data_IF_302602327917
#
_entry.id   IF_302602327917
#
_cell.length_a   1.000
_cell.length_b   1.000
_cell.length_c   1.000
_cell.angle_alpha   90.00
_cell.angle_beta   90.00
_cell.angle_gamma   90.00
#
_symmetry.space_group_name_H-M   'P 1'
#
loop_
_entity.id
_entity.type
_entity.pdbx_description
1 polymer ?
#
# COMPACT_ATOMS: atom_id res chain seq x y z
N UNK A 1 -19.98 2.71 18.61
CA UNK A 1 -19.66 4.37 17.55
C UNK A 1 -18.00 3.75 17.48
N UNK A 2 -17.91 4.07 16.32
CA UNK A 2 -16.78 3.55 15.77
C UNK A 2 -15.69 5.30 16.42
N UNK A 3 -14.22 4.65 16.65
CA UNK A 3 -14.01 5.68 17.65
C UNK A 3 -13.72 6.82 16.64
N UNK A 4 -14.12 8.03 17.05
CA UNK A 4 -14.01 9.65 16.18
C UNK A 4 -12.26 9.95 15.62
N UNK A 5 -11.19 9.05 16.10
CA UNK A 5 -9.92 9.27 15.72
C UNK A 5 -9.31 8.06 14.94
N UNK A 6 -10.31 7.02 15.03
CA UNK A 6 -9.76 5.86 13.87
C UNK A 6 -8.41 6.39 12.59
N UNK A 7 -7.41 6.22 12.72
CA UNK A 7 -6.47 5.92 11.44
C UNK A 7 -6.17 5.23 10.99
N UNK A 8 -6.14 4.54 10.19
CA UNK A 8 -5.39 3.29 9.28
C UNK A 8 -4.36 3.45 8.45
N UNK A 9 -3.62 1.95 8.61
CA UNK A 9 -2.45 2.49 7.03
C UNK A 9 -2.88 0.59 6.76
N UNK A 10 -2.60 1.10 5.14
CA UNK A 10 -2.57 -0.48 4.78
C UNK A 10 -1.76 -0.68 3.99
N UNK A 11 -1.13 -1.69 3.81
CA UNK A 11 0.57 -2.20 3.52
C UNK A 11 0.32 -3.47 2.39
N UNK A 12 -1.14 -3.67 2.04
CA UNK A 12 -1.33 -4.52 1.20
C UNK A 12 -2.82 -4.42 0.48
N UNK A 13 -2.35 -4.67 -0.87
CA UNK A 13 -3.50 -3.67 -2.24
C UNK A 13 -4.71 -4.31 -1.42
N UNK A 14 -5.10 -6.03 -0.97
CA UNK A 14 -6.14 -6.14 -0.99
C UNK A 14 -6.69 -6.00 0.58
N UNK A 15 -6.04 -5.58 1.55
CA UNK A 15 -6.33 -5.30 3.31
C UNK A 15 -6.79 -3.63 2.62
N UNK A 16 -6.48 -2.72 1.78
CA UNK A 16 -7.03 -1.87 1.08
C UNK A 16 -8.16 -1.56 1.12
N UNK A 17 -8.57 -2.60 0.07
CA UNK A 17 -9.77 -2.47 -0.50
C UNK A 17 -10.86 -3.24 0.21
N UNK A 18 -10.61 -4.14 1.01
CA UNK A 18 -11.37 -4.71 2.16
C UNK A 18 -11.75 -3.26 3.19
N UNK A 19 -10.41 -2.56 3.35
CA UNK A 19 -11.22 -1.51 4.30
C UNK A 19 -12.00 -0.49 4.04
N UNK A 20 -12.01 0.16 3.03
CA UNK A 20 -12.61 0.82 1.96
C UNK A 20 -14.39 0.09 1.62
N UNK A 21 -14.38 -1.55 1.47
CA UNK A 21 -15.79 -2.07 0.76
C UNK A 21 -16.41 -2.28 2.50
N UNK A 22 -15.79 -1.96 3.59
CA UNK A 22 -16.54 -2.00 4.75
C UNK A 22 -16.70 -0.28 4.91
N UNK A 23 -16.43 1.06 4.27
CA UNK A 23 -16.64 1.85 4.37
C UNK A 23 -16.17 2.76 5.18
N UNK A 24 -14.49 2.12 5.66
CA UNK A 24 -13.40 2.88 6.09
C UNK A 24 -12.54 3.95 5.28
N UNK A 25 -12.72 4.27 4.04
CA UNK A 25 -12.21 4.60 3.20
C UNK A 25 -11.54 5.85 3.57
N UNK A 26 -11.84 6.91 4.09
CA UNK A 26 -11.41 8.25 5.03
C UNK A 26 -10.92 7.76 6.21
N UNK A 27 -10.89 6.87 6.76
CA UNK A 27 -10.35 6.34 8.24
C UNK A 27 -8.47 6.02 7.44
N UNK A 28 -8.46 5.47 6.22
CA UNK A 28 -7.26 5.20 5.52
C UNK A 28 -6.36 6.86 5.33
N UNK A 29 -5.35 6.76 6.09
CA UNK A 29 -4.46 7.66 6.16
C UNK A 29 -3.12 7.74 5.94
N UNK A 30 -2.54 6.04 4.81
CA UNK A 30 -1.83 6.20 4.65
C UNK A 30 -1.24 4.47 3.63
N UNK A 31 -0.93 4.25 2.70
CA UNK A 31 -1.02 3.23 2.18
C UNK A 31 0.28 2.28 1.59
N UNK A 32 0.54 1.55 1.10
CA UNK A 32 1.56 0.94 0.19
C UNK A 32 1.36 1.43 -1.36
N UNK A 33 3.10 1.58 -1.95
CA UNK A 33 2.93 1.89 -3.11
C UNK A 33 2.82 1.45 -3.86
N UNK A 34 1.95 0.04 -3.80
CA UNK A 34 1.18 -0.86 -5.13
C UNK A 34 -0.14 -0.72 -4.78
N UNK A 35 -1.07 -0.12 -3.29
CA UNK A 35 -2.14 0.30 -3.25
C UNK A 35 -3.23 1.09 -4.04
N UNK A 36 -3.62 0.91 -5.20
CA UNK A 36 -4.29 1.79 -6.11
C UNK A 36 -5.67 2.03 -6.27
N UNK A 37 -6.67 1.43 -5.50
CA UNK A 37 -8.05 0.78 -5.66
C UNK A 37 -8.44 1.17 -4.15
N UNK A 38 -9.37 1.78 -3.87
CA UNK A 38 -10.28 2.71 -4.78
C UNK A 38 -9.40 3.70 -5.33
N UNK A 39 -9.74 4.41 -6.36
CA UNK A 39 -8.90 5.14 -7.02
C UNK A 39 -9.09 6.73 -5.73
N UNK A 40 -9.65 6.86 -4.93
CA UNK A 40 -9.81 7.83 -4.00
C UNK A 40 -8.48 7.76 -3.15
N UNK A 41 -7.75 6.40 -2.54
CA UNK A 41 -7.02 6.24 -2.27
C UNK A 41 -5.30 6.72 -2.41
N UNK A 42 -5.91 6.86 -3.94
CA UNK A 42 -4.38 7.82 -4.26
C UNK A 42 -4.00 8.85 -4.37
N UNK A 43 -4.93 9.20 -3.40
CA UNK A 43 -4.52 10.84 -2.64
C UNK A 43 -3.50 10.52 -1.34
N UNK A 44 -3.40 9.46 -0.74
CA UNK A 44 -2.85 9.12 0.26
C UNK A 44 -1.86 9.11 0.38
N UNK A 45 -0.70 9.23 1.06
CA UNK A 45 0.88 9.20 1.21
C UNK A 45 1.03 7.56 0.80
N UNK A 46 1.99 7.50 0.19
CA UNK A 46 2.71 6.36 0.52
C UNK A 46 3.84 6.01 1.25
N UNK A 47 3.75 4.61 1.89
CA UNK A 47 4.34 4.75 3.35
C UNK A 47 5.30 3.50 2.92
N UNK A 48 5.73 2.92 1.37
CA UNK A 48 6.30 2.14 1.36
C UNK A 48 6.77 1.92 -0.01
N UNK A 49 8.28 1.45 -0.32
CA UNK A 49 8.52 1.55 -1.76
C UNK A 49 9.04 0.23 -2.01
N UNK A 50 9.57 0.11 -3.43
CA UNK A 50 10.02 -1.47 -3.45
C UNK A 50 11.46 -1.82 -3.31
N UNK A 51 11.52 -2.65 -2.25
CA UNK A 51 13.07 -2.77 -2.16
C UNK A 51 14.52 -3.34 -3.17
N UNK A 52 13.68 -3.24 -4.41
CA UNK A 52 14.32 -4.36 -5.19
C UNK A 52 14.47 -3.46 -6.36
N UNK A 53 15.43 -2.88 -7.11
CA UNK A 53 15.42 -1.97 -8.35
C UNK A 53 15.12 -2.99 -9.44
N UNK A 54 13.95 -3.08 -10.30
CA UNK A 54 13.10 -3.06 -10.82
C UNK A 54 13.90 -3.42 -12.63
N UNK A 55 14.57 -2.13 -12.37
CA UNK A 55 15.24 -1.63 -13.40
C UNK A 55 16.70 -2.45 -13.98
N UNK A 56 16.94 -3.07 -13.44
CA UNK A 56 18.41 -3.83 -13.46
C UNK A 56 18.22 -5.21 -14.13
N UNK A 57 18.99 -5.37 -15.15
CA UNK A 57 19.10 -6.81 -15.37
C UNK A 57 19.04 -8.01 -14.85
N UNK A 58 17.97 -8.96 -15.15
CA UNK A 58 17.16 -10.30 -14.20
C UNK A 58 18.24 -10.94 -13.96
N UNK A 59 19.30 -10.84 -13.65
CA UNK A 59 20.59 -11.86 -13.60
C UNK A 59 21.22 -10.95 -12.22
N UNK A 60 20.91 -9.32 -12.23
CA UNK A 60 21.36 -9.12 -11.05
C UNK A 60 20.66 -8.54 -10.10
N UNK A 61 19.05 -8.90 -10.03
CA UNK A 61 17.80 -8.64 -9.39
C UNK A 61 17.97 -10.58 -8.48
N UNK A 62 18.22 -11.23 -9.40
CA UNK A 62 17.82 -12.95 -8.69
C UNK A 62 19.42 -12.69 -8.08
N UNK A 63 20.32 -12.10 -7.94
CA UNK A 63 21.96 -12.25 -6.98
C UNK A 63 21.06 -11.31 -5.72
N UNK A 64 20.24 -10.07 -6.40
CA UNK A 64 19.71 -9.33 -4.95
C UNK A 64 18.75 -10.26 -3.74
N UNK A 65 18.17 -11.12 -4.50
CA UNK A 65 17.06 -12.03 -3.56
C UNK A 65 17.93 -12.76 -3.25
N UNK A 66 18.98 -13.66 -3.44
CA UNK A 66 19.69 -14.48 -3.03
C UNK A 66 20.64 -14.19 -2.05
N UNK A 67 20.95 -13.20 -1.62
CA UNK A 67 21.97 -12.29 -0.61
C UNK A 67 21.07 -12.13 0.54
#
# INVERSE_FOLDING_TARGET
>A
MLSQNLKIVTLLPSATEIVAALGLADAIVGRSHECDYPATIKNRPVCTEAQINSDKPSAQIDDDINN
#
